data_IF_350125846592
#
_entry.id   IF_350125846592
#
_cell.length_a   1.000
_cell.length_b   1.000
_cell.length_c   1.000
_cell.angle_alpha   90.00
_cell.angle_beta   90.00
_cell.angle_gamma   90.00
#
_symmetry.space_group_name_H-M   'P 1'
#
loop_
_entity.id
_entity.type
_entity.pdbx_description
1 polymer ?
#
# COMPACT_ATOMS: atom_id res chain seq x y z
N UNK A 1 25.31 0.40 -6.44
CA UNK A 1 25.28 0.43 -5.08
C UNK A 1 24.77 -0.85 -4.04
N UNK A 2 25.18 -1.19 -2.90
CA UNK A 2 24.45 -2.22 -2.33
C UNK A 2 22.66 -2.16 -2.06
N UNK A 3 21.67 -3.06 -2.18
CA UNK A 3 20.32 -2.73 -2.03
C UNK A 3 20.56 -3.96 -0.36
N UNK A 4 19.68 -3.41 0.63
CA UNK A 4 20.04 -5.01 1.26
C UNK A 4 18.19 -5.09 1.68
N UNK A 5 17.61 -6.29 1.61
CA UNK A 5 16.00 -6.10 1.30
C UNK A 5 15.75 -7.29 2.34
N UNK A 6 14.76 -7.04 3.45
CA UNK A 6 13.74 -8.38 3.74
C UNK A 6 13.03 -8.24 2.98
N UNK A 7 13.01 -9.68 2.66
CA UNK A 7 11.57 -10.76 1.76
C UNK A 7 10.60 -11.03 2.77
N UNK A 8 9.47 -11.28 2.55
CA UNK A 8 8.27 -11.82 3.50
C UNK A 8 7.12 -11.61 2.41
N UNK A 9 7.46 -13.26 1.95
CA UNK A 9 6.46 -13.11 1.42
C UNK A 9 4.77 -13.56 1.57
N UNK A 10 5.18 -13.83 3.02
CA UNK A 10 3.49 -14.17 4.02
C UNK A 10 2.77 -15.29 3.34
N UNK A 11 1.52 -15.40 3.14
CA UNK A 11 0.49 -16.37 2.81
C UNK A 11 -0.15 -16.44 1.56
N UNK A 12 -1.06 -17.40 1.13
CA UNK A 12 -1.68 -17.54 0.61
C UNK A 12 -0.85 -17.28 -1.33
N UNK A 13 -1.28 -16.35 -1.95
CA UNK A 13 -0.40 -15.86 -3.46
C UNK A 13 0.75 -15.15 -2.79
N UNK A 14 0.96 -14.44 -1.62
CA UNK A 14 2.03 -13.76 -1.70
C UNK A 14 3.47 -14.34 -2.17
N UNK A 15 3.75 -15.89 -1.93
CA UNK A 15 4.89 -16.63 -2.35
C UNK A 15 5.07 -16.50 -3.87
N UNK A 16 4.09 -16.59 -4.73
CA UNK A 16 3.93 -16.57 -5.90
C UNK A 16 4.53 -14.87 -6.42
N UNK A 17 3.83 -14.03 -6.41
CA UNK A 17 3.56 -12.49 -6.99
C UNK A 17 5.10 -12.15 -6.06
N UNK A 18 5.43 -12.56 -5.19
CA UNK A 18 6.71 -12.31 -4.57
C UNK A 18 8.00 -13.13 -5.21
N UNK A 19 7.82 -14.22 -5.93
CA UNK A 19 8.91 -14.44 -6.78
C UNK A 19 8.74 -13.81 -7.96
N UNK A 20 8.09 -13.48 -8.44
CA UNK A 20 8.26 -12.31 -9.68
C UNK A 20 8.43 -11.09 -9.20
N UNK A 21 7.98 -10.13 -8.51
CA UNK A 21 8.56 -9.00 -7.72
C UNK A 21 10.21 -9.00 -7.95
N UNK A 22 10.57 -10.25 -7.07
CA UNK A 22 12.28 -10.50 -6.56
C UNK A 22 12.66 -11.26 -8.33
N UNK A 23 11.89 -11.38 -9.26
CA UNK A 23 13.24 -11.96 -10.27
C UNK A 23 13.31 -10.24 -11.13
N UNK A 24 11.89 -9.52 -11.10
CA UNK A 24 12.14 -8.35 -11.53
C UNK A 24 13.09 -7.17 -10.96
N UNK A 25 13.24 -7.89 -9.60
CA UNK A 25 14.27 -6.60 -9.10
C UNK A 25 15.51 -7.15 -9.52
N UNK A 26 15.80 -8.22 -9.57
CA UNK A 26 16.77 -9.01 -9.77
C UNK A 26 17.36 -8.55 -11.28
N UNK A 27 16.74 -8.75 -11.83
CA UNK A 27 17.05 -7.96 -13.30
C UNK A 27 17.02 -6.27 -13.71
N UNK A 28 16.79 -5.57 -12.97
CA UNK A 28 16.79 -4.35 -12.40
C UNK A 28 18.24 -3.82 -11.87
N UNK A 29 18.47 -4.65 -10.98
CA UNK A 29 19.89 -4.46 -9.97
C UNK A 29 20.88 -4.70 -10.98
N UNK A 30 20.78 -5.91 -11.89
CA UNK A 30 21.98 -6.52 -12.69
C UNK A 30 22.32 -5.33 -14.04
N UNK A 31 20.81 -5.02 -14.50
CA UNK A 31 21.35 -3.77 -15.66
C UNK A 31 21.83 -2.63 -14.99
N UNK A 32 21.61 -2.01 -13.99
CA UNK A 32 21.88 -0.88 -13.42
C UNK A 32 23.49 -1.08 -12.28
N UNK A 33 24.07 -2.00 -12.65
CA UNK A 33 24.88 -2.64 -11.46
C UNK A 33 25.00 -2.41 -10.46
N UNK A 34 23.78 -2.78 -9.82
CA UNK A 34 23.64 -2.64 -8.25
C UNK A 34 24.09 -4.10 -7.55
N UNK A 35 24.54 -4.15 -6.51
CA UNK A 35 24.66 -5.18 -5.42
C UNK A 35 22.98 -5.81 -4.77
N UNK A 36 22.60 -6.68 -5.07
CA UNK A 36 21.30 -7.05 -4.32
C UNK A 36 21.68 -8.15 -3.59
N UNK A 37 21.83 -7.58 -1.82
CA UNK A 37 21.32 -8.64 -1.11
C UNK A 37 19.77 -8.70 -0.46
N UNK A 38 19.59 -10.01 -0.22
CA UNK A 38 18.08 -10.31 0.29
C UNK A 38 18.16 -11.61 1.24
N UNK A 39 17.10 -11.48 2.02
CA UNK A 39 16.99 -12.40 3.15
C UNK A 39 15.57 -12.79 3.32
N UNK A 40 14.78 -13.69 3.31
CA UNK A 40 13.72 -14.26 3.38
C UNK A 40 13.56 -14.63 4.71
N UNK A 41 12.15 -14.06 5.28
CA UNK A 41 11.92 -14.37 6.84
C UNK A 41 10.09 -14.79 6.72
N UNK A 42 9.81 -15.36 8.01
CA UNK A 42 8.35 -15.81 8.15
C UNK A 42 7.53 -14.55 8.11
N UNK A 43 6.11 -14.60 7.78
CA UNK A 43 5.63 -13.56 8.62
C UNK A 43 3.64 -14.51 8.55
N UNK A 44 2.72 -13.63 9.23
CA UNK A 44 1.60 -14.12 9.32
C UNK A 44 1.25 -15.04 9.84
N UNK A 45 0.42 -16.16 8.87
CA UNK A 45 -0.42 -17.72 8.99
C UNK A 45 0.85 -18.63 8.98
N UNK A 46 1.70 -18.33 7.86
CA UNK A 46 2.94 -19.48 8.10
C UNK A 46 3.54 -19.23 9.15
N UNK A 47 3.98 -17.69 9.63
CA UNK A 47 4.54 -17.94 10.77
C UNK A 47 4.40 -18.69 11.90
N UNK A 48 2.89 -18.31 12.55
CA UNK A 48 2.36 -18.98 13.49
C UNK A 48 2.52 -20.26 13.35
N UNK A 49 1.75 -21.03 12.15
CA UNK A 49 2.09 -21.91 12.05
C UNK A 49 3.79 -22.86 12.62
N UNK A 50 4.18 -22.14 11.79
CA UNK A 50 5.97 -22.47 12.19
C UNK A 50 6.66 -22.36 13.70
N UNK A 51 6.02 -21.21 14.52
CA UNK A 51 6.42 -20.52 15.68
C UNK A 51 5.76 -20.43 16.85
N UNK A 52 4.55 -20.06 16.37
CA UNK A 52 3.57 -19.98 17.24
C UNK A 52 3.16 -18.51 17.58
N UNK A 53 4.07 -17.72 16.77
CA UNK A 53 4.37 -15.85 16.07
C UNK A 53 3.49 -15.24 15.08
N UNK A 54 2.80 -14.62 14.96
CA UNK A 54 2.33 -13.79 13.50
C UNK A 54 3.86 -13.03 13.08
N UNK A 55 4.41 -12.40 13.87
CA UNK A 55 5.95 -11.31 13.83
C UNK A 55 7.36 -12.44 14.74
N UNK A 56 7.83 -13.41 14.26
CA UNK A 56 8.67 -13.80 15.05
C UNK A 56 9.66 -12.80 15.01
N UNK A 57 10.19 -12.84 15.79
CA UNK A 57 11.80 -11.91 17.08
C UNK A 57 12.98 -11.93 15.80
N UNK A 58 12.97 -12.97 15.01
CA UNK A 58 14.02 -13.54 14.03
C UNK A 58 13.48 -11.91 12.52
N UNK A 59 12.53 -12.25 12.57
CA UNK A 59 11.85 -11.53 11.09
C UNK A 59 11.80 -9.87 11.58
N UNK A 60 11.40 -9.61 12.93
CA UNK A 60 11.98 -7.84 13.00
C UNK A 60 13.17 -8.09 12.87
N UNK A 61 13.95 -8.48 13.95
CA UNK A 61 15.69 -8.00 13.77
C UNK A 61 16.26 -8.30 12.17
N UNK A 62 15.49 -8.95 11.55
CA UNK A 62 15.59 -8.93 9.78
C UNK A 62 15.10 -7.79 9.36
N UNK A 63 14.32 -7.00 8.97
CA UNK A 63 13.84 -6.19 8.78
C UNK A 63 14.47 -4.70 9.34
N UNK A 64 14.36 -4.79 10.81
CA UNK A 64 15.59 -3.68 11.56
C UNK A 64 16.98 -3.59 10.62
N UNK A 65 17.68 -5.04 10.17
CA UNK A 65 18.98 -4.73 9.64
C UNK A 65 18.92 -4.74 8.30
N UNK A 66 17.49 -4.20 7.96
CA UNK A 66 17.55 -4.05 6.04
C UNK A 66 17.39 -2.69 5.68
N UNK A 67 17.46 -2.41 4.44
CA UNK A 67 17.50 -0.89 4.05
C UNK A 67 16.02 -0.61 3.35
N UNK A 68 15.22 -2.09 3.40
CA UNK A 68 13.81 -1.84 2.90
C UNK A 68 13.21 -3.23 3.04
N UNK A 69 12.06 -3.59 3.26
CA UNK A 69 10.57 -4.52 3.48
C UNK A 69 10.27 -5.04 2.05
N UNK A 70 10.56 -6.05 1.33
CA UNK A 70 9.21 -6.26 0.39
C UNK A 70 8.51 -7.22 1.16
N UNK A 71 7.21 -6.89 0.93
CA UNK A 71 6.29 -7.87 1.95
C UNK A 71 5.17 -8.48 0.71
N UNK A 72 4.73 -9.19 1.01
CA UNK A 72 3.95 -10.25 -0.21
C UNK A 72 2.24 -10.07 0.34
N UNK A 73 1.50 -10.92 0.97
CA UNK A 73 0.35 -10.86 1.49
C UNK A 73 0.03 -11.55 2.84
N UNK A 74 -1.02 -11.16 3.73
CA UNK A 74 -1.13 -11.95 5.30
C UNK A 74 -2.66 -12.19 4.92
N UNK A 75 -2.99 -12.84 6.11
CA UNK A 75 -4.67 -13.77 6.03
C UNK A 75 -4.59 -15.20 5.48
N UNK A 76 -5.35 -16.29 6.44
CA UNK A 76 -5.57 -17.47 5.87
C UNK A 76 -7.35 -17.97 7.15
N UNK A 77 -7.87 -18.41 6.05
CA UNK A 77 -8.78 -19.01 6.69
C UNK A 77 -9.38 -19.69 7.37
N UNK A 78 -7.94 -20.81 7.62
CA UNK A 78 -7.63 -21.40 8.90
C UNK A 78 -7.78 -20.91 10.18
N UNK A 79 -7.53 -19.55 10.55
CA UNK A 79 -7.41 -18.44 11.46
C UNK A 79 -8.49 -17.59 11.24
N UNK A 80 -9.14 -16.90 10.37
CA UNK A 80 -10.48 -16.45 10.50
C UNK A 80 -11.67 -16.83 10.73
N UNK A 81 -12.22 -18.60 10.15
CA UNK A 81 -12.88 -18.83 10.64
C UNK A 81 -12.96 -20.08 12.19
N UNK A 82 -11.43 -19.61 12.53
CA UNK A 82 -11.69 -19.90 14.40
C UNK A 82 -11.89 -19.01 15.23
N UNK A 83 -13.50 -19.26 15.70
CA UNK A 83 -13.81 -18.57 17.09
C UNK A 83 -12.91 -18.32 18.26
N UNK A 84 -11.76 -19.64 18.17
CA UNK A 84 -11.24 -19.77 19.82
C UNK A 84 -9.53 -19.07 18.81
N UNK A 85 -9.46 -18.85 18.00
CA UNK A 85 -7.80 -18.31 17.84
C UNK A 85 -7.53 -17.73 18.38
N UNK A 86 -6.25 -17.46 19.00
CA UNK A 86 -6.11 -16.73 20.30
C UNK A 86 -4.69 -15.58 19.78
N UNK A 87 -4.93 -16.23 18.43
CA UNK A 87 -3.52 -15.40 17.75
C UNK A 87 -3.82 -15.23 16.28
N UNK A 88 -3.90 -14.32 15.58
CA UNK A 88 -4.38 -14.17 14.41
C UNK A 88 -3.36 -13.34 13.39
N UNK A 89 -2.99 -14.20 12.06
CA UNK A 89 -2.04 -13.21 11.13
C UNK A 89 -1.96 -11.59 10.92
N UNK A 90 -3.01 -10.92 10.97
CA UNK A 90 -3.08 -9.71 11.15
C UNK A 90 -2.64 -8.86 11.45
N UNK A 91 -2.63 -9.81 13.22
CA UNK A 91 -1.80 -8.89 14.52
C UNK A 91 -0.27 -8.74 14.17
N UNK A 92 0.26 -9.89 13.35
CA UNK A 92 1.78 -9.41 12.60
C UNK A 92 1.95 -8.26 11.74
N UNK A 93 1.24 -8.07 10.96
CA UNK A 93 1.55 -6.90 10.19
C UNK A 93 0.83 -5.24 11.00
N UNK A 94 0.25 -5.56 12.33
CA UNK A 94 -0.05 -4.70 13.38
C UNK A 94 0.87 -4.21 13.88
N UNK A 95 1.91 -5.53 14.49
CA UNK A 95 2.71 -5.77 15.58
C UNK A 95 3.89 -4.90 14.74
N UNK A 96 4.23 -5.60 13.55
CA UNK A 96 5.32 -4.66 12.36
C UNK A 96 5.26 -3.35 12.29
N UNK A 97 4.07 -2.88 11.90
CA UNK A 97 3.75 -1.41 11.36
C UNK A 97 4.30 -0.75 12.59
N UNK A 98 3.87 -1.42 14.11
CA UNK A 98 4.01 -0.30 15.56
C UNK A 98 5.67 -0.98 15.82
N UNK A 99 6.07 -1.85 15.85
CA UNK A 99 7.91 -1.93 16.10
C UNK A 99 9.03 -1.62 14.92
N UNK A 100 8.42 -1.41 13.96
CA UNK A 100 9.27 -0.45 12.91
C UNK A 100 8.86 0.73 12.35
N UNK A 101 7.87 1.06 13.73
CA UNK A 101 7.41 2.68 13.53
C UNK A 101 6.86 3.27 11.91
N UNK A 102 6.38 2.59 11.62
CA UNK A 102 5.65 2.45 10.30
C UNK A 102 4.56 3.65 10.41
N UNK A 103 4.72 5.04 10.31
CA UNK A 103 3.48 5.87 10.90
C UNK A 103 2.45 6.37 9.62
N UNK A 104 3.31 6.49 8.39
CA UNK A 104 2.77 6.98 7.12
C UNK A 104 2.22 5.60 5.86
N UNK A 105 1.05 5.46 5.40
CA UNK A 105 0.74 4.63 4.27
C UNK A 105 0.64 5.40 3.08
N UNK A 106 1.84 5.31 2.29
CA UNK A 106 1.24 5.89 0.97
C UNK A 106 0.83 4.52 0.17
N UNK A 107 -0.32 5.52 -0.88
CA UNK A 107 -1.34 4.53 -1.30
C UNK A 107 -2.12 5.70 -3.07
N UNK A 108 -0.57 5.10 -4.34
CA UNK A 108 -1.31 5.89 -5.10
C UNK A 108 -2.74 5.26 -6.15
N UNK A 109 -2.95 5.99 -6.84
CA UNK A 109 -4.33 5.63 -7.77
C UNK A 109 -4.44 6.39 -9.02
N UNK A 110 -4.15 5.96 -9.57
CA UNK A 110 -3.46 5.91 -11.07
C UNK A 110 -4.34 5.14 -12.12
N UNK A 111 -4.73 5.87 -12.53
CA UNK A 111 -5.84 4.48 -13.73
C UNK A 111 -4.74 4.81 -14.82
N UNK A 112 -4.45 3.33 -15.59
CA UNK A 112 -4.23 2.54 -16.82
C UNK A 112 -4.50 3.20 -17.87
N UNK A 113 -4.28 3.46 -18.89
CA UNK A 113 -5.12 3.34 -20.51
C UNK A 113 -5.42 2.22 -20.68
N UNK A 114 -4.83 1.12 -20.49
CA UNK A 114 -5.67 -0.01 -21.26
C UNK A 114 -6.42 -0.84 -20.18
N UNK A 115 -6.76 -0.40 -19.21
CA UNK A 115 -7.63 -0.66 -18.00
C UNK A 115 -8.82 -0.09 -17.58
N UNK A 116 -8.75 1.26 -18.56
CA UNK A 116 -10.01 1.73 -18.04
C UNK A 116 -11.44 1.47 -18.44
N UNK A 117 -11.64 0.23 -18.97
CA UNK A 117 -12.41 -0.15 -19.80
C UNK A 117 -13.05 -1.48 -18.17
N UNK A 118 -12.29 -1.42 -17.21
CA UNK A 118 -12.49 -2.39 -16.13
C UNK A 118 -12.89 -1.68 -14.80
N UNK A 119 -13.04 -0.53 -15.04
CA UNK A 119 -13.44 0.65 -14.04
C UNK A 119 -15.03 0.66 -14.33
N UNK A 120 -15.77 0.18 -13.03
CA UNK A 120 -16.82 0.39 -12.76
C UNK A 120 -17.89 2.19 -13.42
N UNK A 121 -17.02 3.03 -13.18
CA UNK A 121 -17.40 3.86 -13.52
C UNK A 121 -16.62 4.38 -15.01
N UNK A 122 -17.64 5.76 -15.56
CA UNK A 122 -17.55 6.25 -16.92
C UNK A 122 -16.11 6.82 -17.18
N UNK A 123 -15.84 6.28 -18.08
CA UNK A 123 -14.46 6.48 -18.78
C UNK A 123 -13.79 8.08 -18.52
N UNK A 124 -14.63 8.82 -19.14
CA UNK A 124 -14.60 10.10 -18.99
C UNK A 124 -14.34 10.70 -17.36
N UNK A 125 -14.67 10.21 -16.51
CA UNK A 125 -14.26 10.63 -15.10
C UNK A 125 -13.24 9.97 -14.62
N UNK A 126 -12.57 9.09 -15.30
CA UNK A 126 -11.67 8.20 -14.25
C UNK A 126 -10.37 8.33 -15.04
N UNK A 127 -10.15 8.32 -16.59
CA UNK A 127 -9.55 8.82 -17.31
C UNK A 127 -8.12 9.80 -17.13
N UNK A 128 -6.92 9.35 -16.99
CA UNK A 128 -6.17 10.32 -16.30
C UNK A 128 -6.45 10.78 -14.69
N UNK A 129 -6.94 9.79 -14.05
CA UNK A 129 -7.24 9.94 -12.39
C UNK A 129 -5.64 9.56 -11.53
N UNK A 130 -5.13 10.62 -10.97
CA UNK A 130 -3.69 10.36 -10.64
C UNK A 130 -3.44 11.39 -9.54
N UNK A 131 -3.71 10.34 -7.87
CA UNK A 131 -3.68 11.28 -6.64
C UNK A 131 -3.03 10.13 -5.61
N UNK A 132 -2.48 10.75 -4.86
CA UNK A 132 -2.14 9.80 -4.14
C UNK A 132 -2.68 9.92 -2.49
N UNK A 133 -3.11 8.96 -1.99
CA UNK A 133 -3.44 8.94 -0.56
C UNK A 133 -2.50 8.54 0.71
N UNK A 134 -2.38 9.88 1.36
CA UNK A 134 -1.29 9.53 2.10
C UNK A 134 -2.46 9.09 4.20
N UNK A 135 -2.06 8.04 4.42
CA UNK A 135 -3.14 7.40 5.53
C UNK A 135 -1.99 7.79 6.67
N UNK A 136 -2.58 7.72 7.86
CA UNK A 136 -1.61 7.46 9.23
C UNK A 136 -1.63 6.22 9.58
N UNK A 137 -0.99 5.57 10.12
CA UNK A 137 -1.21 4.00 10.38
C UNK A 137 -0.65 3.78 12.12
N UNK A 138 -0.27 4.67 12.77
CA UNK A 138 -0.15 4.33 14.70
C UNK A 138 -1.29 5.27 15.30
N UNK A 139 -2.26 6.19 15.24
CA UNK A 139 -3.21 6.58 15.56
C UNK A 139 -4.46 6.03 15.65
N UNK A 140 -5.24 6.78 16.10
CA UNK A 140 -6.75 6.96 16.05
C UNK A 140 -7.27 5.26 16.56
N UNK A 141 -8.62 5.18 15.94
CA UNK A 141 -9.63 4.02 16.29
C UNK A 141 -8.49 2.77 16.69
N UNK A 142 -7.86 2.31 15.61
CA UNK A 142 -7.27 1.19 15.66
C UNK A 142 -6.48 1.03 16.64
N UNK A 143 -6.18 1.86 17.12
CA UNK A 143 -4.31 1.83 18.56
C UNK A 143 -5.11 2.48 19.87
N UNK A 144 -5.99 3.72 19.85
CA UNK A 144 -6.33 4.31 20.90
C UNK A 144 -7.12 3.32 21.91
N UNK A 145 -6.82 4.16 23.54
CA UNK A 145 -7.29 3.13 24.43
C UNK A 145 -8.33 3.98 25.39
N UNK A 146 -8.99 3.01 26.37
CA UNK A 146 -9.40 1.96 26.22
C UNK A 146 -10.11 1.70 25.30
N UNK A 147 -10.22 0.49 24.72
CA UNK A 147 -10.69 -0.74 23.94
C UNK A 147 -11.38 -2.15 24.53
N UNK A 148 -12.98 -2.23 24.30
CA UNK A 148 -12.81 -3.71 24.74
C UNK A 148 -14.72 -3.42 25.09
N UNK A 149 -14.99 -3.89 26.16
CA UNK A 149 -16.70 -4.57 26.02
C UNK A 149 -17.07 -4.23 27.57
N UNK A 150 -17.88 -3.61 28.09
CA UNK A 150 -18.57 -3.97 29.31
C UNK A 150 -18.27 -5.40 29.99
N UNK A 151 -18.30 -6.09 31.15
CA UNK A 151 -18.64 -6.71 32.12
C UNK A 151 -19.47 -7.61 31.48
N UNK A 152 -20.83 -6.73 31.52
CA UNK A 152 -22.02 -7.80 30.87
C UNK A 152 -21.91 -8.22 29.51
N UNK A 153 -21.49 -7.66 28.52
CA UNK A 153 -21.34 -7.52 26.81
C UNK A 153 -21.82 -6.96 26.30
N UNK A 154 -22.89 -6.21 26.86
CA UNK A 154 -23.75 -5.50 26.24
C UNK A 154 -23.22 -4.20 26.00
N UNK A 155 -22.48 -3.62 26.08
CA UNK A 155 -21.49 -2.12 25.68
C UNK A 155 -19.82 -2.64 25.20
N UNK A 156 -19.87 -2.13 23.82
CA UNK A 156 -18.26 -1.77 23.03
C UNK A 156 -18.15 -0.46 22.94
N UNK A 157 -16.75 -0.38 22.86
CA UNK A 157 -16.22 0.93 22.79
C UNK A 157 -15.16 0.96 21.93
N UNK A 158 -14.72 1.59 21.79
CA UNK A 158 -13.20 1.98 20.89
C UNK A 158 -12.91 3.68 21.15
N UNK A 159 -11.61 3.89 21.76
CA UNK A 159 -11.09 5.32 21.66
C UNK A 159 -10.46 5.80 20.42
N UNK A 160 -10.92 6.97 19.88
CA UNK A 160 -10.31 7.66 19.00
C UNK A 160 -9.19 8.44 19.24
N UNK A 161 -7.94 8.71 19.31
CA UNK A 161 -6.52 8.96 20.27
C UNK A 161 -5.71 9.76 19.24
N UNK A 162 -5.46 11.22 19.09
CA UNK A 162 -4.39 11.63 18.08
C UNK A 162 -3.26 12.76 18.84
N UNK A 163 -2.41 12.65 19.27
CA UNK A 163 -1.56 13.68 19.29
C UNK A 163 -0.90 14.69 18.20
N UNK A 164 -0.69 15.74 18.63
CA UNK A 164 0.06 17.12 17.89
C UNK A 164 0.90 16.47 17.10
N UNK A 165 1.87 15.63 17.57
CA UNK A 165 3.17 15.22 16.53
C UNK A 165 2.78 14.13 15.68
N UNK A 166 1.94 13.10 15.72
CA UNK A 166 1.17 11.98 14.92
C UNK A 166 0.74 13.00 13.63
N UNK A 167 0.12 14.28 13.96
CA UNK A 167 -0.67 14.59 12.88
C UNK A 167 0.39 15.39 12.34
N UNK A 168 1.51 16.31 12.81
CA UNK A 168 2.58 16.66 12.13
C UNK A 168 3.59 16.37 10.89
N UNK A 169 3.67 15.16 11.60
CA UNK A 169 4.77 14.52 10.83
C UNK A 169 4.06 13.65 9.36
N UNK A 170 2.74 13.35 9.48
CA UNK A 170 2.46 12.63 8.10
C UNK A 170 1.92 14.04 7.53
N UNK A 171 1.57 15.38 8.14
CA UNK A 171 0.98 16.16 7.60
C UNK A 171 1.87 16.69 6.60
N UNK A 172 3.13 16.82 7.09
CA UNK A 172 4.43 17.45 6.64
C UNK A 172 5.21 16.54 5.59
N UNK A 173 4.57 15.57 5.81
CA UNK A 173 4.90 14.53 4.69
C UNK A 173 3.80 14.92 3.53
N UNK A 174 2.61 15.29 3.46
CA UNK A 174 2.10 15.10 2.34
C UNK A 174 2.19 16.27 1.69
N UNK A 175 2.85 17.57 2.48
CA UNK A 175 3.19 18.42 1.75
C UNK A 175 4.21 18.41 0.44
N UNK A 176 5.47 17.73 1.47
CA UNK A 176 6.91 17.18 0.63
C UNK A 176 6.25 16.18 -0.45
N UNK A 177 5.70 15.52 -0.86
CA UNK A 177 4.73 15.14 -1.80
C UNK A 177 4.22 15.68 -3.25
N UNK A 178 3.22 16.97 -1.85
CA UNK A 178 2.27 17.84 -3.16
C UNK A 178 3.49 18.39 -4.03
N UNK A 179 4.91 19.02 -3.27
CA UNK A 179 5.95 19.92 -3.84
C UNK A 179 6.65 19.60 -4.63
N UNK A 180 6.53 17.96 -4.96
CA UNK A 180 6.90 17.40 -6.27
C UNK A 180 5.88 16.85 -7.15
N UNK A 181 4.49 16.99 -6.79
CA UNK A 181 3.23 16.67 -7.49
C UNK A 181 2.84 18.41 -8.39
N UNK A 182 1.28 18.24 -8.41
CA UNK A 182 0.67 19.20 -8.57
C UNK A 182 -0.02 20.29 -7.75
N UNK A 183 1.10 20.24 -6.55
CA UNK A 183 0.73 21.29 -5.41
C UNK A 183 -0.52 21.64 -4.80
N UNK A 184 -1.25 20.41 -4.61
CA UNK A 184 -2.46 20.32 -4.01
C UNK A 184 -2.65 19.17 -3.08
N UNK A 185 -2.60 20.02 -1.49
CA UNK A 185 -3.16 19.06 -0.70
C UNK A 185 -4.68 19.08 -0.70
N UNK A 186 -5.64 17.68 -0.23
CA UNK A 186 -6.74 17.66 0.33
C UNK A 186 -6.54 17.22 2.07
N UNK A 187 -6.59 17.88 2.90
CA UNK A 187 -6.85 17.54 4.29
C UNK A 187 -8.33 17.02 4.37
N UNK A 188 -8.00 15.63 4.94
CA UNK A 188 -9.79 15.28 5.03
C UNK A 188 -9.97 14.46 6.22
N UNK A 189 -11.10 14.83 6.90
CA UNK A 189 -11.36 15.21 8.24
C UNK A 189 -12.83 14.87 8.85
N UNK A 190 -13.25 15.27 9.98
CA UNK A 190 -14.61 15.69 10.68
C UNK A 190 -14.87 16.25 11.30
N UNK A 191 -13.78 17.43 11.36
CA UNK A 191 -13.84 18.35 12.41
C UNK A 191 -15.13 19.11 12.90
N UNK A 192 -16.24 19.03 11.97
CA UNK A 192 -17.52 19.31 12.38
C UNK A 192 -18.41 18.45 13.87
N UNK A 193 -17.87 17.17 13.93
CA UNK A 193 -17.82 16.32 14.71
C UNK A 193 -16.94 16.02 15.93
N UNK A 194 -15.72 15.41 15.14
CA UNK A 194 -14.71 14.95 16.50
C UNK A 194 -13.75 15.71 16.57
N UNK A 195 -13.35 16.00 18.26
CA UNK A 195 -12.31 17.21 18.63
C UNK A 195 -11.07 16.35 18.20
N UNK A 196 -10.82 14.83 18.07
CA UNK A 196 -9.41 14.73 17.57
C UNK A 196 -9.19 15.48 15.54
N UNK A 197 -10.53 15.18 14.89
CA UNK A 197 -10.58 15.79 13.45
C UNK A 197 -10.08 17.29 13.69
N UNK A 198 -10.99 18.03 14.67
CA UNK A 198 -10.60 19.59 14.99
C UNK A 198 -9.09 19.77 15.09
N UNK A 199 -8.41 18.98 16.12
CA UNK A 199 -6.50 19.21 16.00
C UNK A 199 -6.32 18.78 14.49
N UNK A 200 -6.90 17.77 14.31
CA UNK A 200 -6.73 17.79 12.66
C UNK A 200 -5.95 19.12 11.83
N UNK A 201 -7.05 19.21 11.82
CA UNK A 201 -7.58 20.91 11.05
C UNK A 201 -6.57 21.65 11.60
N UNK A 202 -6.61 21.95 13.00
CA UNK A 202 -5.73 23.03 13.74
C UNK A 202 -4.30 23.10 12.91
N UNK A 203 -4.12 21.95 13.04
CA UNK A 203 -2.31 21.26 12.85
C UNK A 203 -1.83 21.54 11.56
N UNK A 204 -2.84 21.17 10.26
CA UNK A 204 -2.92 21.11 9.02
C UNK A 204 -2.82 22.42 8.72
N UNK A 205 -3.66 23.39 9.22
CA UNK A 205 -3.69 24.73 9.02
C UNK A 205 -2.06 25.57 9.14
N UNK A 206 -1.78 25.17 10.37
CA UNK A 206 -0.28 25.88 11.06
C UNK A 206 0.25 25.49 9.59
N UNK A 207 0.44 24.26 9.13
CA UNK A 207 1.95 24.00 8.06
C UNK A 207 1.10 24.27 7.07
N UNK A 208 0.11 24.69 6.51
CA UNK A 208 -0.06 24.96 5.14
C UNK A 208 0.55 26.17 5.37
N UNK A 209 0.08 27.18 6.41
CA UNK A 209 0.96 28.72 6.23
C UNK A 209 2.23 28.85 5.96
N UNK A 210 3.33 27.67 6.07
CA UNK A 210 4.36 27.24 5.92
C UNK A 210 5.04 27.06 4.29
N UNK A 211 3.74 26.53 3.70
CA UNK A 211 3.87 26.08 2.23
C UNK A 211 2.85 27.18 1.45
N UNK A 212 3.26 28.37 1.13
CA UNK A 212 1.88 29.21 0.21
C UNK A 212 2.03 28.96 -0.72
N UNK A 213 2.78 28.02 -1.38
CA UNK A 213 3.16 27.55 -2.81
C UNK A 213 2.50 26.47 -3.48
N UNK A 214 1.65 25.71 -2.21
CA UNK A 214 0.94 24.44 -2.17
C UNK A 214 -0.44 24.55 -1.61
N UNK A 215 -1.65 24.62 -2.45
CA UNK A 215 -3.34 25.00 -2.71
C UNK A 215 -3.51 23.55 -1.26
N UNK A 216 -4.25 24.10 -0.18
CA UNK A 216 -4.75 23.62 0.62
C UNK A 216 -6.07 23.09 0.96
N UNK A 217 -7.05 22.38 0.48
CA UNK A 217 -8.26 22.04 0.75
C UNK A 217 -8.95 21.73 1.92
N UNK A 218 -9.70 21.77 2.62
CA UNK A 218 -10.30 21.14 3.85
C UNK A 218 -11.32 20.55 3.93
N UNK A 219 -11.81 19.34 3.00
CA UNK A 219 -13.26 18.54 3.29
C UNK A 219 -13.51 17.59 4.43
N UNK A 220 -14.86 17.44 4.49
CA UNK A 220 -15.11 16.45 5.60
C UNK A 220 -15.01 15.33 4.45
N UNK A 221 -14.80 14.30 5.61
CA UNK A 221 -14.66 12.28 4.75
C UNK A 221 -16.05 12.05 4.34
N UNK A 222 -17.38 12.00 4.29
CA UNK A 222 -18.50 11.96 3.76
C UNK A 222 -18.68 12.79 2.39
N UNK A 223 -17.81 14.28 1.79
CA UNK A 223 -17.57 14.80 1.16
C UNK A 223 -16.66 14.31 0.15
N UNK A 224 -15.61 13.62 1.06
CA UNK A 224 -14.53 13.12 0.23
C UNK A 224 -14.35 11.82 -0.64
N UNK A 225 -15.19 10.87 0.20
CA UNK A 225 -16.16 9.53 -0.28
C UNK A 225 -17.02 10.20 -1.22
N UNK A 226 -18.09 10.99 -1.57
CA UNK A 226 -18.91 11.23 -3.06
C UNK A 226 -17.45 11.77 -4.21
N UNK A 227 -16.71 12.64 -3.78
CA UNK A 227 -16.12 13.10 -4.90
C UNK A 227 -14.99 12.70 -5.73
N UNK A 228 -13.88 11.62 -4.86
CA UNK A 228 -13.48 10.29 -5.40
C UNK A 228 -13.88 9.67 -6.31
N UNK A 229 -15.73 9.22 -6.04
CA UNK A 229 -15.96 8.96 -7.28
C UNK A 229 -16.10 9.82 -8.34
N UNK A 230 -16.67 11.32 -8.13
CA UNK A 230 -17.72 11.91 -9.14
C UNK A 230 -16.65 12.56 -9.63
N UNK A 231 -14.82 13.21 -9.12
CA UNK A 231 -14.64 13.90 -9.48
C UNK A 231 -12.77 13.36 -9.12
N UNK A 232 -12.76 12.36 -9.38
CA UNK A 232 -11.15 11.85 -8.66
C UNK A 232 -10.11 12.53 -9.37
N UNK A 233 -10.07 13.24 -10.55
CA UNK A 233 -9.10 14.09 -11.51
C UNK A 233 -8.88 15.26 -10.41
N UNK A 234 -9.80 15.99 -9.85
CA UNK A 234 -9.13 16.96 -9.03
C UNK A 234 -8.48 16.58 -7.34
N UNK A 235 -8.15 15.58 -7.29
CA UNK A 235 -7.63 15.30 -6.62
C UNK A 235 -6.09 15.05 -6.86
N UNK A 236 -4.90 15.43 -5.96
CA UNK A 236 -3.45 15.24 -5.95
C UNK A 236 -3.13 14.47 -5.24
N UNK A 237 -2.83 15.09 -3.80
CA UNK A 237 -2.79 14.88 -2.67
C UNK A 237 -3.33 14.59 -1.42
N UNK A 238 -4.18 13.19 -1.16
CA UNK A 238 -4.39 13.22 0.22
C UNK A 238 -4.21 12.67 1.67
N UNK A 239 -5.09 13.59 2.57
CA UNK A 239 -3.83 13.43 3.70
C UNK A 239 -5.05 13.10 5.05
N UNK A 240 -5.44 11.71 5.61
CA UNK A 240 -6.29 11.56 6.54
C UNK A 240 -5.86 10.90 7.34
N UNK A 241 -6.89 10.60 9.00
CA UNK A 241 -6.63 9.90 9.41
C UNK A 241 -6.53 8.39 9.37
N UNK A 242 -6.59 7.06 9.96
CA UNK A 242 -6.26 6.21 10.11
C UNK A 242 -7.69 5.51 8.87
N UNK A 243 -8.55 5.73 9.66
CA UNK A 243 -9.87 4.54 9.40
C UNK A 243 -10.49 5.25 8.30
N UNK A 244 -10.20 6.58 8.17
CA UNK A 244 -10.78 7.18 7.24
C UNK A 244 -9.96 7.15 5.50
N UNK A 245 -8.59 6.56 6.06
CA UNK A 245 -7.45 6.57 5.14
C UNK A 245 -7.69 4.92 4.54
N UNK A 246 -8.49 4.15 5.39
CA UNK A 246 -8.61 3.04 5.13
C UNK A 246 -9.84 2.87 4.15
N UNK A 247 -10.96 3.27 4.46
CA UNK A 247 -12.26 3.57 3.76
C UNK A 247 -11.90 4.21 2.39
N UNK A 248 -11.31 5.40 2.42
CA UNK A 248 -11.10 6.04 1.55
C UNK A 248 -10.59 5.39 0.03
N UNK A 249 -8.98 5.07 0.51
CA UNK A 249 -8.30 4.28 -0.26
C UNK A 249 -8.68 3.09 -0.87
N UNK A 250 -9.79 2.07 -0.02
CA UNK A 250 -10.66 1.20 -0.72
C UNK A 250 -11.46 1.19 -1.89
N UNK A 251 -12.03 2.78 -1.38
CA UNK A 251 -13.18 2.88 -2.16
C UNK A 251 -12.27 3.44 -3.40
N UNK A 252 -10.79 4.78 -3.58
CA UNK A 252 -10.40 4.57 -4.97
C UNK A 252 -9.78 3.87 -5.70
N UNK A 253 -9.60 2.99 -5.16
CA UNK A 253 -8.99 1.62 -5.53
C UNK A 253 -10.18 0.63 -6.85
N UNK A 254 -11.16 1.21 -6.66
CA UNK A 254 -12.34 0.89 -7.51
C UNK A 254 -12.17 1.54 -9.18
N UNK A 255 -11.11 2.65 -8.84
CA UNK A 255 -11.03 3.56 -9.98
C UNK A 255 -10.51 2.98 -11.13
N UNK A 256 -9.11 2.36 -10.46
CA UNK A 256 -8.41 1.50 -11.28
C UNK A 256 -8.58 0.79 -11.96
N UNK A 257 -9.80 -0.20 -11.54
CA UNK A 257 -10.58 -1.49 -11.97
C UNK A 257 -9.89 -2.47 -11.98
N UNK A 258 -8.99 -2.92 -10.66
CA UNK A 258 -8.23 -3.81 -10.13
C UNK A 258 -6.97 -3.71 -8.91
N UNK A 259 -7.71 -4.59 -7.74
CA UNK A 259 -6.57 -4.49 -6.65
C UNK A 259 -5.38 -4.43 -7.01
N UNK A 260 -4.85 -5.98 -7.93
CA UNK A 260 -4.07 -6.22 -8.70
C UNK A 260 -3.27 -5.23 -8.94
N UNK A 261 -3.15 -4.04 -9.20
CA UNK A 261 -2.48 -3.03 -9.74
C UNK A 261 -2.00 -1.94 -8.58
N UNK A 262 -2.74 -2.24 -7.60
CA UNK A 262 -2.57 -1.28 -6.42
C UNK A 262 -1.12 -1.62 -5.36
N UNK A 263 -0.30 -1.00 -5.63
CA UNK A 263 1.16 -1.10 -4.92
C UNK A 263 0.46 0.09 -3.58
N UNK A 264 1.33 -0.49 -2.43
CA UNK A 264 1.21 1.05 -1.39
C UNK A 264 2.90 1.10 -0.56
N UNK A 265 3.03 1.68 0.19
CA UNK A 265 4.60 2.23 0.63
C UNK A 265 3.83 2.37 2.22
N UNK A 266 4.67 2.11 3.11
CA UNK A 266 4.17 1.94 4.44
C UNK A 266 5.52 2.65 5.32
N UNK A 267 5.61 4.26 5.49
CA UNK A 267 7.09 4.62 5.24
C UNK A 267 7.04 4.97 7.27
N UNK A 268 7.99 4.27 7.89
CA UNK A 268 8.98 4.38 9.24
C UNK A 268 9.94 5.18 9.04
N UNK A 269 10.04 5.76 10.10
CA UNK A 269 11.09 6.02 11.03
C UNK A 269 12.89 5.69 10.62
N UNK A 270 13.15 4.09 10.25
CA UNK A 270 14.14 3.20 9.98
C UNK A 270 14.18 2.66 8.92
N UNK A 271 13.43 1.83 8.81
CA UNK A 271 12.88 1.33 7.74
C UNK A 271 11.23 1.04 7.00
N UNK A 272 11.53 0.75 5.29
CA UNK A 272 10.14 1.30 5.08
C UNK A 272 9.16 -0.08 4.71
N UNK A 273 8.19 -0.48 4.11
CA UNK A 273 7.51 -1.66 4.19
C UNK A 273 7.20 -1.37 2.81
N UNK A 274 6.97 -2.12 1.63
CA UNK A 274 6.37 -1.86 0.45
C UNK A 274 5.77 -3.46 0.03
N UNK A 275 4.38 -3.25 -0.19
CA UNK A 275 3.37 -4.09 0.06
C UNK A 275 2.27 -3.89 -1.39
N UNK A 276 1.56 -4.82 -1.60
CA UNK A 276 0.18 -4.49 -2.60
C UNK A 276 -1.09 -4.24 -1.72
N UNK A 277 -2.39 -3.57 -1.80
CA UNK A 277 -2.92 -3.05 -1.29
C UNK A 277 -3.75 -4.49 -0.95
N UNK A 278 -3.91 -5.40 -1.88
CA UNK A 278 -4.78 -6.55 -1.90
C UNK A 278 -4.17 -7.45 -0.46
N UNK A 279 -4.81 -8.49 -0.08
CA UNK A 279 -5.00 -9.56 0.90
C UNK A 279 -4.77 -11.06 0.10
N UNK A 280 -4.19 -11.66 0.91
CA UNK A 280 -3.52 -13.15 0.60
C UNK A 280 -4.60 -13.98 -0.13
N UNK A 281 -5.53 -13.82 -0.95
CA UNK A 281 -6.40 -14.47 -2.01
C UNK A 281 -6.25 -15.88 -1.55
N UNK A 282 -7.05 -16.58 -0.86
CA UNK A 282 -6.23 -18.02 -0.86
C UNK A 282 -6.87 -18.93 -1.46
N UNK A 283 -7.87 -18.87 -2.36
CA UNK A 283 -8.72 -19.47 -2.86
C UNK A 283 -7.28 -19.86 -4.52
N UNK A 284 -6.53 -18.35 -5.10
CA UNK A 284 -5.94 -18.77 -5.68
C UNK A 284 -4.25 -19.02 -5.52
N UNK A 285 -3.61 -19.12 -4.33
CA UNK A 285 -3.10 -19.80 -4.00
C UNK A 285 -2.30 -20.77 -4.29
N UNK A 286 -0.98 -21.05 -5.06
CA UNK A 286 -0.74 -22.53 -5.68
C UNK A 286 -0.84 -22.61 -6.92
N UNK A 287 -2.22 -21.45 -7.44
CA UNK A 287 -2.20 -21.87 -8.70
C UNK A 287 -1.77 -21.15 -10.06
N UNK A 288 -1.10 -19.92 -10.18
CA UNK A 288 0.01 -19.44 -10.88
C UNK A 288 -1.36 -18.25 -11.61
N UNK A 289 -2.31 -17.72 -11.23
CA UNK A 289 -3.07 -16.87 -11.29
C UNK A 289 -3.39 -15.59 -11.12
N UNK A 290 -2.56 -15.66 -10.01
CA UNK A 290 -2.52 -14.33 -9.01
C UNK A 290 -2.00 -13.23 -10.23
N UNK A 291 -2.80 -12.26 -10.07
CA UNK A 291 -1.82 -10.41 -10.72
C UNK A 291 -0.48 -10.10 -9.89
N UNK A 292 0.41 -10.07 -10.17
CA UNK A 292 1.76 -10.18 -9.74
C UNK A 292 2.57 -8.20 -10.13
N UNK A 293 1.23 -7.65 -10.58
CA UNK A 293 1.80 -6.09 -11.11
C UNK A 293 1.65 -5.18 -9.65
N UNK A 294 0.88 -5.52 -8.80
CA UNK A 294 0.81 -4.57 -7.61
C UNK A 294 2.41 -4.70 -6.69
N UNK A 295 2.62 -6.02 -6.63
CA UNK A 295 3.76 -5.95 -5.85
C UNK A 295 5.37 -6.14 -6.69
N UNK A 296 4.91 -6.00 -7.93
CA UNK A 296 5.91 -5.68 -8.93
C UNK A 296 6.13 -3.69 -8.61
N UNK A 297 5.14 -3.51 -9.09
CA UNK A 297 4.58 -1.97 -8.54
C UNK A 297 5.43 -1.19 -6.91
N UNK A 298 4.72 -2.25 -6.21
CA UNK A 298 5.50 -1.86 -4.81
C UNK A 298 7.10 -1.92 -4.67
N UNK A 299 7.65 -2.77 -5.46
CA UNK A 299 9.01 -3.07 -5.36
C UNK A 299 9.37 -1.59 -6.15
N UNK A 300 8.94 -1.67 -7.71
CA UNK A 300 9.19 0.38 -7.49
C UNK A 300 9.24 1.41 -7.17
N UNK A 301 8.42 1.73 -6.41
CA UNK A 301 8.31 2.32 -5.00
C UNK A 301 9.54 2.16 -4.23
N UNK A 302 9.41 0.81 -3.60
CA UNK A 302 10.96 0.41 -2.73
C UNK A 302 12.17 1.13 -3.16
N UNK A 303 12.81 0.71 -4.69
CA UNK A 303 13.68 1.48 -5.50
C UNK A 303 13.94 2.87 -4.86
N UNK A 304 12.63 3.35 -5.57
CA UNK A 304 12.76 5.50 -5.80
C UNK A 304 12.53 5.38 -3.97
N UNK A 305 11.81 5.22 -3.08
CA UNK A 305 11.32 5.54 -1.86
C UNK A 305 12.49 5.59 -0.83
N UNK A 306 13.29 4.22 -0.95
CA UNK A 306 14.32 3.60 0.24
C UNK A 306 15.80 3.98 -0.42
N UNK A 307 16.06 3.90 -2.03
CA UNK A 307 17.17 4.08 -2.48
C UNK A 307 17.39 5.09 -3.26
N UNK A 308 16.12 6.06 -3.60
CA UNK A 308 16.64 7.17 -4.52
C UNK A 308 16.94 6.67 -5.86
N UNK A 309 16.56 5.46 -6.54
CA UNK A 309 16.47 4.64 -7.39
C UNK A 309 15.44 5.05 -8.22
N UNK A 310 15.56 6.44 -8.97
CA UNK A 310 14.09 6.80 -9.78
C UNK A 310 13.80 6.19 -11.25
N UNK A 311 15.59 5.79 -12.02
CA UNK A 311 15.37 5.30 -13.13
C UNK A 311 15.42 4.54 -12.79
N UNK A 312 15.32 3.53 -12.10
CA UNK A 312 14.97 1.60 -11.91
C UNK A 312 13.94 1.68 -11.59
N UNK A 313 12.81 2.49 -10.92
CA UNK A 313 11.57 2.15 -10.52
C UNK A 313 10.68 2.97 -11.66
N UNK A 314 11.45 3.75 -12.42
CA UNK A 314 10.93 3.81 -14.00
C UNK A 314 10.46 2.89 -15.27
N UNK A 315 11.88 2.52 -14.89
CA UNK A 315 11.72 1.28 -16.01
C UNK A 315 10.72 0.28 -15.36
N UNK A 316 10.89 -0.47 -14.27
CA UNK A 316 9.56 -1.44 -14.24
C UNK A 316 8.44 -0.95 -14.46
N UNK A 317 7.72 0.61 -13.79
CA UNK A 317 6.87 1.15 -14.37
C UNK A 317 6.46 0.99 -16.21
N UNK A 318 7.72 1.46 -16.44
CA UNK A 318 7.99 1.16 -18.55
C UNK A 318 7.23 -0.26 -18.64
N UNK A 319 7.97 -1.21 -17.93
CA UNK A 319 7.78 -2.93 -17.87
C UNK A 319 6.24 -3.32 -17.87
N UNK A 320 5.68 -2.82 -17.09
CA UNK A 320 4.25 -2.82 -16.38
C UNK A 320 3.30 -2.63 -17.07
N UNK A 321 3.40 -1.26 -18.12
CA UNK A 321 2.68 -0.57 -19.07
C UNK A 321 2.93 -1.51 -20.33
N UNK A 322 4.11 -1.63 -20.67
CA UNK A 322 4.39 -2.30 -22.18
C UNK A 322 4.19 -3.72 -21.94
N UNK A 323 3.66 -4.53 -20.80
CA UNK A 323 2.94 -5.47 -20.61
C UNK A 323 1.69 -5.63 -20.92
N UNK A 324 0.98 -4.80 -20.04
CA UNK A 324 -0.06 -4.19 -20.61
C UNK A 324 -0.61 -3.56 -21.44
N UNK A 325 -0.26 -3.29 -22.38
CA UNK A 325 -0.32 -2.77 -23.92
C UNK A 325 0.07 -3.59 -24.73
N UNK A 326 1.04 -4.76 -24.88
CA UNK A 326 0.59 -6.52 -25.44
C UNK A 326 -0.14 -6.93 -24.97
N UNK A 327 -1.14 -6.89 -24.29
CA UNK A 327 -2.17 -7.74 -23.52
C UNK A 327 -1.49 -8.96 -23.28
N UNK A 328 -0.53 -9.12 -22.31
CA UNK A 328 0.16 -9.68 -21.56
C UNK A 328 -0.06 -10.07 -19.78
N UNK A 329 -1.33 -10.17 -19.40
CA UNK A 329 -1.71 -9.69 -18.36
C UNK A 329 -3.01 -10.97 -18.12
N UNK A 330 -2.95 -10.96 -16.58
CA UNK A 330 -3.75 -11.99 -15.85
C UNK A 330 -5.14 -11.57 -16.22
N UNK A 331 -5.85 -12.58 -15.49
CA UNK A 331 -7.25 -12.51 -15.95
C UNK A 331 -8.32 -11.39 -15.44
N UNK A 332 -7.77 -11.14 -14.09
CA UNK A 332 -8.47 -10.00 -13.80
C UNK A 332 -8.52 -8.53 -14.41
N UNK A 333 -7.57 -8.71 -15.12
CA UNK A 333 -7.44 -7.22 -16.02
C UNK A 333 -6.91 -7.48 -17.78
N UNK A 334 -7.28 -8.98 -17.76
CA UNK A 334 -7.53 -9.36 -19.61
C UNK A 334 -8.73 -8.27 -19.80
N UNK A 335 -9.11 -8.23 -21.16
CA UNK A 335 -9.96 -8.04 -22.04
C UNK A 335 -10.83 -8.96 -22.20
N UNK A 336 -12.42 -8.52 -22.45
CA UNK A 336 -13.24 -10.03 -22.61
C UNK A 336 -13.36 -10.11 -23.68
N UNK A 337 -13.05 -11.65 -23.36
CA UNK A 337 -12.59 -12.84 -24.72
C UNK A 337 -11.30 -13.09 -24.93
N UNK A 338 -10.40 -11.85 -24.60
CA UNK A 338 -8.72 -12.10 -24.35
C UNK A 338 -8.04 -13.26 -23.69
N UNK A 339 -7.19 -13.65 -24.05
CA UNK A 339 -6.32 -15.39 -23.74
C UNK A 339 -6.02 -13.90 -22.80
N UNK A 340 -6.04 -14.85 -21.27
CA UNK A 340 -5.10 -14.48 -19.91
C UNK A 340 -3.63 -15.26 -19.99
N UNK A 341 -3.30 -14.43 -19.32
CA UNK A 341 -1.79 -15.95 -18.88
C UNK A 341 -1.64 -15.71 -17.29
N UNK A 342 -0.42 -16.66 -17.28
CA UNK A 342 -0.46 -16.87 -15.64
C UNK A 342 0.53 -15.97 -15.08
N UNK A 343 0.65 -15.81 -13.51
CA UNK A 343 1.36 -15.15 -12.73
C UNK A 343 2.98 -15.51 -13.73
N UNK A 344 3.34 -16.35 -13.40
CA UNK A 344 4.58 -16.78 -14.46
C UNK A 344 5.20 -16.29 -15.19
N UNK A 345 3.98 -16.31 -16.42
CA UNK A 345 4.18 -15.60 -18.19
C UNK A 345 4.13 -14.60 -17.45
N UNK A 346 3.35 -13.64 -17.48
CA UNK A 346 3.25 -12.21 -17.20
C UNK A 346 4.91 -11.53 -16.15
N UNK A 347 5.24 -12.18 -15.53
CA UNK A 347 6.83 -12.17 -14.61
C UNK A 347 8.23 -12.08 -15.33
N UNK A 348 7.87 -13.25 -16.54
CA UNK A 348 8.85 -13.93 -17.47
C UNK A 348 8.88 -12.59 -18.42
N UNK A 349 7.65 -11.92 -18.78
CA UNK A 349 7.37 -10.80 -20.24
C UNK A 349 7.78 -9.36 -19.12
N UNK A 350 8.14 -8.98 -17.99
CA UNK A 350 8.63 -8.21 -17.37
C UNK A 350 9.82 -8.12 -17.52
N UNK A 351 10.46 -9.09 -16.84
CA UNK A 351 11.83 -9.46 -16.60
C UNK A 351 12.38 -9.62 -18.50
N UNK A 352 12.07 -9.48 -19.46
CA UNK A 352 12.41 -9.77 -20.88
C UNK A 352 11.98 -8.71 -21.48
N UNK A 353 11.38 -7.25 -21.11
CA UNK A 353 11.57 -6.19 -21.40
C UNK A 353 12.61 -5.41 -20.58
N UNK A 354 12.78 -5.35 -19.22
CA UNK A 354 13.96 -4.89 -18.78
C UNK A 354 15.20 -5.10 -19.47
N UNK A 355 15.44 -6.50 -19.43
CA UNK A 355 17.01 -6.70 -20.24
C UNK A 355 16.99 -6.64 -21.30
N UNK A 356 15.95 -6.18 -22.25
CA UNK A 356 16.21 -5.74 -23.58
C UNK A 356 16.19 -4.08 -23.18
N UNK A 357 15.60 -3.32 -22.97
CA UNK A 357 15.34 -1.83 -22.98
C UNK A 357 16.85 -1.17 -22.63
#
# INVERSE_FOLDING_TARGET
MKLKIAVLPGDGIGPEIMSVALDVVKATAKKFNHQLEYQTALVGACAIDATGSPYPEETHRLCMESDAVLFGAIGSPKYDNDPTAKVRPEQGLLAMRKQLGLYANIRPVTTFPGLIHKSPLRADLVDGADFICIRELTGGLYFGRPQGRSEDGQTAYDTCVYSRYEIERIVRLAYQYAEKRRKKVTVIDKANILATSRLWREVARGIAAEHPAVTTEYIYVDNAAMRIIQWPKDFDVLVTENMFGDILTDEGSVITGSLGMLPSASIGTHTSVFEPIHGSYPQAAGKDIANPLATVLSAAMMLEYSFNLEAEAELIRKAVNASMDAGVVTEDIASDGAKAYRTSEVGKRLVDYIEKA
#
